data_IF_838945445446
#
_entry.id   IF_838945445446
#
_cell.length_a   1.000
_cell.length_b   1.000
_cell.length_c   1.000
_cell.angle_alpha   90.00
_cell.angle_beta   90.00
_cell.angle_gamma   90.00
#
_symmetry.space_group_name_H-M   'P 1'
#
loop_
_entity.id
_entity.type
_entity.pdbx_description
1 polymer ?
#
# COMPACT_ATOMS: atom_id res chain seq x y z
N UNK A 1 10.97 -8.66 -27.18
CA UNK A 1 11.72 -9.68 -25.89
C UNK A 1 11.24 -10.95 -25.66
N UNK A 2 11.81 -12.15 -25.55
CA UNK A 2 11.58 -13.30 -25.52
C UNK A 2 10.65 -13.63 -23.75
N UNK A 3 9.64 -14.20 -24.34
CA UNK A 3 8.61 -14.56 -22.87
C UNK A 3 9.80 -15.93 -22.72
N UNK A 4 9.98 -15.09 -21.27
CA UNK A 4 10.82 -16.16 -20.02
C UNK A 4 9.51 -16.14 -18.68
N UNK A 5 8.40 -15.97 -18.42
CA UNK A 5 7.19 -16.47 -17.58
C UNK A 5 6.10 -17.27 -18.11
N UNK A 6 5.88 -18.07 -17.64
CA UNK A 6 4.27 -18.28 -18.22
C UNK A 6 3.78 -18.97 -16.88
N UNK A 7 2.38 -18.31 -17.04
CA UNK A 7 1.62 -18.67 -15.62
C UNK A 7 0.19 -18.80 -15.65
N UNK A 8 -0.18 -20.29 -15.26
CA UNK A 8 -1.05 -20.93 -15.55
C UNK A 8 -2.23 -21.42 -14.57
N UNK A 9 -3.35 -21.56 -14.46
CA UNK A 9 -4.29 -22.20 -13.37
C UNK A 9 -5.16 -23.17 -14.18
N UNK A 10 -5.30 -24.70 -13.37
CA UNK A 10 -6.09 -25.52 -14.22
C UNK A 10 -7.72 -25.48 -13.75
N UNK A 11 -7.77 -25.71 -14.51
CA UNK A 11 -9.70 -25.80 -14.43
C UNK A 11 -9.73 -26.82 -13.04
N UNK A 12 -10.60 -25.92 -12.44
CA UNK A 12 -11.13 -27.39 -11.27
C UNK A 12 -12.93 -28.05 -11.94
N UNK A 13 -12.91 -29.09 -12.41
CA UNK A 13 -14.69 -29.25 -12.53
C UNK A 13 -15.09 -29.39 -11.60
N UNK A 14 -14.68 -29.79 -10.28
CA UNK A 14 -16.24 -30.13 -9.28
C UNK A 14 -16.65 -28.80 -8.65
N UNK A 15 -15.75 -27.89 -8.56
CA UNK A 15 -15.84 -26.47 -8.11
C UNK A 15 -16.63 -25.06 -9.10
N UNK A 16 -15.88 -26.06 -10.65
CA UNK A 16 -16.60 -25.23 -11.82
C UNK A 16 -16.13 -24.00 -12.17
N UNK A 17 -14.95 -23.51 -11.56
CA UNK A 17 -13.93 -22.31 -11.51
C UNK A 17 -12.83 -23.22 -12.00
N UNK A 18 -11.71 -22.19 -12.26
CA UNK A 18 -10.28 -22.10 -12.08
C UNK A 18 -9.86 -22.24 -10.36
N UNK A 19 -8.88 -23.46 -10.17
CA UNK A 19 -8.23 -23.47 -9.56
C UNK A 19 -7.59 -22.11 -8.54
N UNK A 20 -6.74 -22.52 -6.94
CA UNK A 20 -6.54 -21.63 -6.46
C UNK A 20 -5.31 -21.14 -6.85
N UNK A 21 -4.30 -22.34 -7.18
CA UNK A 21 -3.00 -22.78 -7.46
C UNK A 21 -2.58 -22.36 -8.94
N UNK A 22 -1.53 -21.07 -8.88
CA UNK A 22 -0.70 -20.76 -10.13
C UNK A 22 0.20 -21.20 -10.41
N UNK A 23 0.48 -22.09 -11.74
CA UNK A 23 1.73 -22.80 -11.66
C UNK A 23 2.27 -21.93 -12.67
N UNK A 24 3.65 -21.56 -11.99
CA UNK A 24 5.04 -21.28 -13.29
C UNK A 24 5.62 -21.68 -13.91
N UNK A 25 5.90 -21.44 -15.10
CA UNK A 25 6.75 -21.96 -15.75
C UNK A 25 7.82 -20.84 -16.56
N UNK A 26 8.71 -21.60 -16.46
CA UNK A 26 10.18 -21.01 -17.07
C UNK A 26 10.62 -21.25 -18.01
N UNK A 27 11.45 -20.28 -19.20
CA UNK A 27 12.08 -20.67 -20.50
C UNK A 27 13.37 -20.54 -20.48
N UNK A 28 13.97 -21.03 -20.56
CA UNK A 28 15.69 -20.52 -20.61
C UNK A 28 16.02 -19.35 -21.48
N UNK A 29 17.08 -18.98 -21.51
CA UNK A 29 17.34 -17.54 -22.13
C UNK A 29 17.70 -17.85 -23.75
N UNK A 30 18.52 -19.06 -23.82
CA UNK A 30 18.81 -20.00 -25.06
C UNK A 30 17.59 -20.02 -25.84
N UNK A 31 16.43 -20.13 -25.19
CA UNK A 31 15.21 -20.50 -26.23
C UNK A 31 14.82 -22.05 -25.72
N UNK A 32 14.17 -22.89 -25.56
CA UNK A 32 13.81 -24.24 -25.76
C UNK A 32 11.83 -24.61 -25.19
N UNK A 33 12.08 -25.67 -24.69
CA UNK A 33 10.75 -25.97 -24.01
C UNK A 33 10.46 -25.09 -22.68
N UNK A 34 9.26 -24.92 -22.22
CA UNK A 34 8.75 -24.51 -20.94
C UNK A 34 9.08 -25.76 -19.92
N UNK A 35 9.69 -25.06 -18.96
CA UNK A 35 10.20 -26.52 -17.64
C UNK A 35 9.11 -25.57 -16.59
N UNK A 36 8.57 -26.44 -15.55
CA UNK A 36 8.23 -25.99 -14.31
C UNK A 36 9.30 -25.49 -13.61
N UNK A 37 8.83 -24.07 -12.87
CA UNK A 37 9.49 -23.10 -12.31
C UNK A 37 8.84 -23.57 -10.51
N UNK A 38 7.85 -23.08 -10.29
CA UNK A 38 7.06 -22.75 -9.29
C UNK A 38 5.98 -22.15 -8.91
N UNK A 39 5.07 -22.58 -7.90
CA UNK A 39 3.40 -22.56 -7.46
C UNK A 39 3.59 -21.70 -6.76
N UNK A 40 2.30 -20.79 -6.81
CA UNK A 40 1.73 -19.89 -5.44
C UNK A 40 -0.10 -20.22 -5.23
N UNK A 41 -0.34 -20.31 -4.23
CA UNK A 41 -1.81 -20.52 -4.01
C UNK A 41 -2.23 -18.91 -3.64
N UNK A 42 -3.63 -18.96 -4.35
CA UNK A 42 -3.99 -17.52 -3.97
C UNK A 42 -4.84 -17.51 -2.83
N UNK A 43 -4.81 -18.49 -1.88
CA UNK A 43 -6.11 -18.80 -1.06
C UNK A 43 -5.05 -18.52 0.43
N UNK A 44 -4.08 -18.93 0.52
CA UNK A 44 -2.88 -19.44 1.77
C UNK A 44 -1.76 -18.42 1.18
N UNK A 45 -1.52 -17.96 0.23
CA UNK A 45 -0.59 -16.77 -0.12
C UNK A 45 0.84 -17.71 -0.40
N UNK A 46 0.57 -19.32 -0.10
CA UNK A 46 2.20 -20.08 0.05
C UNK A 46 2.68 -20.25 -1.61
N UNK A 47 4.02 -20.52 -1.28
CA UNK A 47 4.53 -20.21 -2.74
C UNK A 47 5.64 -19.12 -2.70
N UNK A 48 5.47 -18.46 -4.19
CA UNK A 48 6.17 -17.29 -4.85
C UNK A 48 5.36 -16.82 -6.45
N UNK A 49 4.79 -15.86 -5.81
CA UNK A 49 3.84 -15.01 -6.39
C UNK A 49 4.96 -13.94 -7.68
N UNK A 50 5.34 -14.69 -9.18
CA UNK A 50 5.95 -13.91 -9.69
C UNK A 50 5.13 -12.92 -10.52
N UNK A 51 6.25 -11.41 -10.66
CA UNK A 51 5.25 -10.06 -10.80
C UNK A 51 6.59 -9.44 -12.01
N UNK A 52 7.79 -9.74 -11.76
CA UNK A 52 8.71 -9.39 -12.87
C UNK A 52 9.87 -10.75 -13.09
N UNK A 53 11.15 -10.10 -14.03
CA UNK A 53 11.99 -10.61 -14.47
C UNK A 53 13.01 -9.86 -14.33
N UNK A 54 13.96 -10.18 -13.92
CA UNK A 54 15.29 -9.74 -13.83
C UNK A 54 16.12 -10.08 -15.07
N UNK A 55 15.96 -10.09 -16.42
CA UNK A 55 16.80 -10.76 -17.46
C UNK A 55 18.40 -10.49 -17.25
N UNK A 56 19.20 -9.29 -16.79
CA UNK A 56 20.30 -8.80 -16.56
C UNK A 56 20.77 -10.48 -15.68
N UNK A 57 20.10 -10.79 -14.80
CA UNK A 57 21.20 -11.35 -13.56
C UNK A 57 20.01 -13.50 -14.01
N UNK A 58 19.44 -13.42 -14.79
CA UNK A 58 17.95 -14.71 -15.25
C UNK A 58 17.71 -14.83 -13.89
N UNK A 59 17.06 -14.28 -13.77
CA UNK A 59 15.89 -14.42 -12.15
C UNK A 59 14.31 -13.81 -12.68
N UNK A 60 13.51 -14.87 -12.01
CA UNK A 60 12.27 -14.33 -11.54
C UNK A 60 12.52 -13.37 -10.21
N UNK A 61 11.59 -12.27 -10.41
CA UNK A 61 11.47 -11.18 -9.00
C UNK A 61 10.20 -11.68 -8.84
N UNK A 62 9.11 -12.07 -7.47
CA UNK A 62 8.08 -12.39 -7.36
C UNK A 62 8.48 -11.88 -5.35
N UNK A 63 6.83 -12.26 -5.30
CA UNK A 63 6.45 -12.16 -3.46
C UNK A 63 6.93 -13.40 -3.35
N UNK A 64 7.02 -14.00 -2.05
CA UNK A 64 7.04 -15.03 -1.00
C UNK A 64 6.80 -14.51 0.03
N UNK A 65 6.59 -15.56 1.53
CA UNK A 65 5.92 -14.79 2.88
C UNK A 65 7.46 -15.34 3.43
N UNK A 66 8.14 -14.40 4.22
CA UNK A 66 9.43 -14.26 5.35
C UNK A 66 8.73 -14.13 6.71
N UNK A 67 9.14 -14.90 7.57
CA UNK A 67 8.45 -14.88 8.87
C UNK A 67 7.01 -14.41 9.04
N UNK A 68 6.10 -14.86 8.47
CA UNK A 68 4.94 -14.22 8.23
C UNK A 68 4.40 -13.05 7.31
N UNK A 69 5.20 -12.49 6.47
CA UNK A 69 5.42 -11.47 5.72
C UNK A 69 5.41 -11.58 4.58
N UNK A 70 5.24 -10.65 3.48
CA UNK A 70 5.48 -10.63 2.24
C UNK A 70 6.85 -10.19 2.19
N UNK A 71 7.52 -10.69 1.61
CA UNK A 71 8.75 -10.06 1.22
C UNK A 71 9.27 -10.15 -0.29
N UNK A 72 10.16 -9.36 -0.76
CA UNK A 72 10.56 -9.72 -1.93
C UNK A 72 11.92 -10.70 -2.31
N UNK A 73 11.42 -11.85 -3.39
CA UNK A 73 12.43 -12.55 -3.42
C UNK A 73 12.52 -13.05 -5.05
N UNK A 74 13.87 -13.62 -5.24
CA UNK A 74 14.10 -13.84 -6.70
C UNK A 74 14.41 -14.92 -6.26
N UNK A 75 13.77 -15.45 -7.79
CA UNK A 75 14.42 -17.39 -8.05
C UNK A 75 14.90 -17.05 -9.48
N UNK A 76 16.71 -18.25 -9.06
CA UNK A 76 16.91 -18.53 -10.27
C UNK A 76 15.84 -19.45 -11.15
N UNK A 77 16.73 -18.60 -13.05
CA UNK A 77 15.70 -19.04 -14.32
C UNK A 77 16.57 -19.59 -14.97
N UNK A 78 17.52 -21.13 -14.37
CA UNK A 78 18.49 -22.09 -14.71
C UNK A 78 17.71 -23.52 -13.84
N UNK A 79 17.07 -23.51 -13.55
CA UNK A 79 16.35 -25.06 -12.70
C UNK A 79 16.88 -25.36 -11.69
N UNK A 80 17.80 -24.50 -10.76
CA UNK A 80 18.56 -24.98 -9.62
C UNK A 80 17.54 -24.71 -8.70
N UNK A 81 16.49 -23.96 -8.77
CA UNK A 81 15.59 -23.85 -7.59
C UNK A 81 15.81 -22.53 -6.63
N UNK A 82 16.91 -22.28 -6.98
CA UNK A 82 18.33 -21.61 -5.95
C UNK A 82 17.02 -20.12 -5.64
N UNK A 83 16.18 -19.72 -4.45
CA UNK A 83 15.70 -18.55 -4.06
C UNK A 83 17.02 -17.51 -2.66
N UNK A 84 16.42 -16.52 -3.31
CA UNK A 84 17.35 -15.56 -2.53
C UNK A 84 16.18 -14.01 -1.91
N UNK A 85 16.01 -13.79 -0.51
CA UNK A 85 15.62 -12.65 -0.20
C UNK A 85 15.96 -11.56 -0.65
N UNK A 86 15.55 -10.79 -1.55
CA UNK A 86 15.83 -9.36 -2.13
C UNK A 86 15.85 -8.40 -0.96
N UNK A 87 14.56 -8.14 -0.88
CA UNK A 87 14.31 -7.46 0.70
C UNK A 87 13.16 -7.98 1.50
N UNK A 88 13.45 -7.89 2.65
CA UNK A 88 12.09 -7.84 3.69
C UNK A 88 12.14 -7.12 4.80
N UNK A 89 10.42 -6.85 5.58
CA UNK A 89 10.76 -5.60 6.33
C UNK A 89 10.45 -6.59 7.38
N UNK A 90 11.33 -6.22 8.85
CA UNK A 90 10.54 -6.69 10.09
C UNK A 90 9.13 -6.46 10.86
N UNK A 91 8.73 -5.56 9.90
CA UNK A 91 7.59 -5.31 10.73
C UNK A 91 6.40 -5.21 9.87
N UNK A 92 6.56 -4.98 8.33
CA UNK A 92 5.00 -4.79 7.66
C UNK A 92 5.24 -6.07 6.57
N UNK A 93 4.57 -5.85 5.68
CA UNK A 93 4.35 -6.47 3.95
C UNK A 93 5.18 -5.56 3.21
N UNK A 94 6.14 -6.14 2.34
CA UNK A 94 6.58 -5.40 1.28
C UNK A 94 5.27 -5.50 0.00
N UNK A 95 5.30 -4.46 -0.27
CA UNK A 95 3.75 -4.50 -1.66
C UNK A 95 3.62 -4.18 -2.79
N UNK A 96 5.14 -3.62 -2.80
CA UNK A 96 5.18 -3.44 -4.62
C UNK A 96 6.52 -3.86 -5.05
N UNK A 97 7.15 -4.04 -6.33
CA UNK A 97 8.27 -4.00 -7.06
C UNK A 97 8.44 -2.91 -7.29
N UNK A 98 9.43 -2.60 -7.74
CA UNK A 98 9.48 -0.94 -8.23
C UNK A 98 9.64 -1.31 -9.75
N UNK A 99 9.38 -1.06 -10.78
CA UNK A 99 10.23 -1.54 -12.30
C UNK A 99 9.63 -0.24 -13.21
N UNK A 100 10.75 -0.20 -13.76
CA UNK A 100 10.85 1.07 -15.12
C UNK A 100 11.33 1.19 -16.62
N UNK A 101 11.12 1.84 -17.11
CA UNK A 101 11.16 1.64 -18.72
C UNK A 101 10.32 0.41 -19.17
N UNK A 102 10.13 0.26 -20.48
CA UNK A 102 9.91 -0.47 -21.71
C UNK A 102 9.94 -2.04 -21.40
N UNK A 103 11.21 -2.55 -20.30
CA UNK A 103 11.87 -3.77 -20.56
C UNK A 103 11.44 -4.13 -18.68
N UNK A 104 10.64 -3.54 -17.81
CA UNK A 104 10.16 -3.32 -16.64
C UNK A 104 11.49 -3.57 -15.85
N UNK A 105 12.67 -2.90 -15.74
CA UNK A 105 13.66 -2.92 -15.03
C UNK A 105 13.72 -3.52 -13.44
N UNK A 106 13.79 -4.13 -13.29
CA UNK A 106 13.67 -3.80 -11.24
C UNK A 106 14.24 -3.24 -10.99
N UNK A 107 14.12 -2.03 -9.89
CA UNK A 107 14.94 -1.31 -9.29
C UNK A 107 14.71 -1.54 -8.24
N UNK A 108 13.72 -1.52 -7.41
CA UNK A 108 13.77 -1.27 -5.37
C UNK A 108 12.05 -1.71 -5.19
N UNK A 109 12.16 -1.87 -3.98
CA UNK A 109 10.66 -2.35 -3.37
C UNK A 109 10.16 -1.33 -2.87
N UNK A 110 8.32 -1.53 -2.56
CA UNK A 110 7.56 -0.67 -1.54
C UNK A 110 7.38 -1.48 -0.27
N UNK A 111 6.94 -0.35 0.48
CA UNK A 111 6.44 -0.70 1.67
C UNK A 111 5.36 0.58 2.46
N UNK A 112 4.77 -0.04 3.73
CA UNK A 112 4.36 0.83 4.39
C UNK A 112 4.27 1.05 5.67
N UNK A 113 4.78 1.56 6.75
CA UNK A 113 4.90 1.15 8.02
C UNK A 113 4.05 2.67 8.62
N UNK A 114 4.43 3.62 9.12
CA UNK A 114 3.08 5.14 9.31
C UNK A 114 3.52 5.65 7.88
N UNK A 115 4.37 5.63 6.88
CA UNK A 115 4.24 6.77 5.71
C UNK A 115 4.84 4.92 4.84
N UNK A 116 4.39 5.57 3.69
CA UNK A 116 5.08 4.62 2.31
C UNK A 116 6.58 4.96 1.71
N UNK A 117 7.23 4.18 1.98
CA UNK A 117 8.65 4.12 1.68
C UNK A 117 9.06 3.13 0.29
N UNK A 118 10.00 3.78 0.30
CA UNK A 118 10.75 3.58 -1.49
C UNK A 118 12.06 2.67 -0.79
N UNK A 119 12.73 1.22 -1.24
CA UNK A 119 14.23 1.16 -1.32
C UNK A 119 14.70 1.01 -3.03
N UNK A 120 15.28 1.80 -3.01
CA UNK A 120 15.89 1.62 -4.28
C UNK A 120 17.12 0.82 -4.03
N UNK A 121 17.39 -0.03 -5.27
CA UNK A 121 18.49 -1.15 -5.28
C UNK A 121 19.08 -0.20 -6.22
N UNK A 122 19.20 0.68 -7.08
CA UNK A 122 20.00 1.18 -8.00
C UNK A 122 20.05 3.28 -6.97
N UNK A 123 21.31 3.21 -7.10
CA UNK A 123 21.99 4.32 -6.20
C UNK A 123 21.62 5.30 -6.72
N UNK A 124 21.58 5.71 -8.52
CA UNK A 124 21.78 6.66 -8.90
C UNK A 124 20.23 7.06 -8.67
N UNK A 125 19.06 5.80 -8.81
CA UNK A 125 17.57 6.54 -8.90
C UNK A 125 17.16 7.11 -7.29
N UNK A 126 18.11 6.00 -6.07
CA UNK A 126 18.22 6.84 -4.95
C UNK A 126 18.23 7.95 -4.51
N UNK A 127 20.01 8.98 -5.20
CA UNK A 127 20.04 9.69 -4.91
C UNK A 127 19.12 11.17 -6.06
N UNK A 128 18.68 10.30 -7.07
CA UNK A 128 17.63 11.43 -7.99
C UNK A 128 16.09 11.40 -7.08
N UNK A 129 15.72 10.76 -6.67
CA UNK A 129 14.08 10.17 -6.16
C UNK A 129 14.57 11.58 -4.86
N UNK A 130 15.67 11.29 -3.70
CA UNK A 130 15.94 11.93 -2.92
C UNK A 130 16.14 13.23 -2.46
N UNK A 131 16.58 13.90 -3.41
CA UNK A 131 17.17 15.37 -4.34
C UNK A 131 15.83 15.96 -4.86
N UNK A 132 15.08 15.37 -5.74
CA UNK A 132 13.34 15.72 -6.24
C UNK A 132 12.71 16.05 -5.10
N UNK A 133 12.66 15.07 -3.75
CA UNK A 133 11.81 15.48 -2.68
C UNK A 133 12.54 16.68 -2.14
N UNK A 134 13.11 16.73 -1.70
CA UNK A 134 14.24 17.70 -1.26
C UNK A 134 13.62 19.23 -1.95
N UNK A 135 14.10 18.89 -2.88
CA UNK A 135 13.75 20.61 -3.96
C UNK A 135 11.90 20.69 -4.25
N UNK A 136 11.46 19.62 -3.96
CA UNK A 136 9.66 19.78 -3.89
C UNK A 136 9.24 20.00 -2.70
N UNK A 137 10.03 20.28 -1.32
CA UNK A 137 9.38 20.61 -0.13
C UNK A 137 9.31 19.57 0.67
N UNK A 138 10.12 18.59 0.23
CA UNK A 138 9.96 16.95 1.45
C UNK A 138 8.84 16.04 0.87
N UNK A 139 8.20 16.44 -0.50
CA UNK A 139 7.10 15.90 -0.99
C UNK A 139 7.34 14.21 -1.24
N UNK A 140 6.80 13.25 -0.85
CA UNK A 140 6.81 12.04 -1.91
C UNK A 140 7.07 11.90 -3.32
N UNK A 141 7.86 11.04 -3.71
CA UNK A 141 8.08 10.78 -4.96
C UNK A 141 8.12 9.28 -5.51
N UNK A 142 7.41 9.37 -6.10
CA UNK A 142 6.91 7.88 -7.35
C UNK A 142 7.57 7.78 -8.77
N UNK A 143 8.20 6.79 -8.63
CA UNK A 143 8.60 7.06 -10.27
C UNK A 143 7.81 6.07 -11.15
N UNK A 144 6.47 7.56 -11.84
CA UNK A 144 5.62 6.83 -12.52
C UNK A 144 5.98 5.57 -13.92
N UNK A 145 6.79 6.21 -14.52
CA UNK A 145 7.86 5.63 -15.63
C UNK A 145 8.40 6.12 -16.58
N UNK A 146 9.49 6.10 -17.13
CA UNK A 146 10.65 6.73 -17.92
C UNK A 146 10.69 6.32 -19.26
N UNK A 147 11.29 6.89 -20.27
CA UNK A 147 11.78 6.38 -21.66
C UNK A 147 12.40 5.21 -21.84
N UNK A 148 12.57 4.12 -23.10
CA UNK A 148 13.24 3.51 -23.31
C UNK A 148 15.08 3.36 -22.58
N UNK A 149 15.68 4.80 -22.92
CA UNK A 149 17.15 5.31 -22.41
C UNK A 149 16.99 5.88 -20.80
N UNK A 150 15.91 5.66 -20.54
CA UNK A 150 15.93 6.63 -18.90
C UNK A 150 16.32 7.89 -19.29
N UNK A 151 16.17 8.68 -20.85
CA UNK A 151 16.99 9.63 -20.65
C UNK A 151 15.93 10.77 -20.18
N UNK A 152 14.48 10.69 -19.73
CA UNK A 152 13.52 11.02 -19.32
C UNK A 152 12.66 10.26 -18.48
N UNK A 153 12.28 11.05 -17.33
CA UNK A 153 11.46 10.24 -15.90
C UNK A 153 9.74 11.44 -15.97
N UNK A 154 8.90 10.35 -15.90
CA UNK A 154 7.52 10.53 -15.08
C UNK A 154 7.87 10.56 -13.64
N UNK A 155 7.81 11.36 -13.10
CA UNK A 155 7.19 11.82 -11.51
C UNK A 155 5.72 12.11 -11.36
N UNK A 156 5.47 11.37 -10.18
CA UNK A 156 4.43 12.04 -8.92
C UNK A 156 5.02 12.18 -7.96
N UNK A 157 4.55 13.54 -7.62
CA UNK A 157 5.09 13.81 -6.24
C UNK A 157 4.22 14.55 -5.45
N UNK A 158 4.01 14.22 -3.98
CA UNK A 158 2.24 14.53 -3.23
C UNK A 158 3.01 14.64 -2.01
N UNK A 159 1.54 14.85 -0.83
CA UNK A 159 2.27 14.67 0.34
C UNK A 159 0.43 14.68 0.97
N UNK A 160 0.40 14.83 2.30
CA UNK A 160 -1.40 14.76 2.98
C UNK A 160 -1.57 15.97 2.55
N UNK A 161 -1.12 16.71 2.37
CA UNK A 161 -1.35 18.67 2.67
C UNK A 161 -1.32 18.99 0.78
N UNK A 162 -1.37 17.91 -0.31
CA UNK A 162 -0.91 17.87 -1.36
C UNK A 162 -1.85 16.84 -2.50
N UNK A 163 -2.49 17.06 -2.99
CA UNK A 163 -3.13 15.87 -3.91
C UNK A 163 -2.57 15.42 -4.79
N UNK A 164 -1.28 16.17 -5.20
CA UNK A 164 0.00 15.60 -6.03
C UNK A 164 -0.05 16.14 -7.70
N UNK A 165 0.60 16.40 -7.97
CA UNK A 165 1.56 16.64 -9.26
C UNK A 165 2.21 15.76 -10.08
N UNK A 166 2.05 15.64 -11.54
CA UNK A 166 3.14 14.92 -12.55
C UNK A 166 4.24 16.23 -12.82
N UNK A 167 5.23 15.33 -12.89
CA UNK A 167 6.38 16.35 -13.55
C UNK A 167 7.03 15.19 -14.75
N UNK A 168 7.80 16.10 -15.61
CA UNK A 168 8.62 15.28 -16.41
C UNK A 168 10.36 15.61 -15.69
N UNK A 169 10.99 14.61 -15.66
CA UNK A 169 12.57 15.14 -15.05
C UNK A 169 12.95 14.43 -16.28
N UNK A 170 14.32 15.74 -16.90
CA UNK A 170 15.50 15.22 -17.71
C UNK A 170 16.62 14.93 -17.56
N UNK A 171 17.30 14.30 -16.51
CA UNK A 171 18.47 13.97 -15.68
C UNK A 171 19.51 15.00 -16.35
N UNK A 172 19.91 14.69 -17.78
CA UNK A 172 21.01 15.38 -18.26
C UNK A 172 21.11 17.24 -18.28
N UNK A 173 19.75 18.14 -18.10
CA UNK A 173 19.66 19.07 -18.20
C UNK A 173 19.44 19.62 -16.41
N UNK A 174 19.08 18.37 -15.85
CA UNK A 174 18.56 18.54 -14.54
C UNK A 174 17.11 19.61 -14.95
N UNK A 175 16.54 19.65 -15.00
CA UNK A 175 15.15 19.98 -15.35
C UNK A 175 14.33 19.35 -15.15
N UNK A 176 13.39 19.92 -14.09
CA UNK A 176 11.77 19.85 -13.59
C UNK A 176 10.76 20.47 -14.22
N UNK A 177 9.91 19.72 -15.15
CA UNK A 177 8.90 20.37 -15.51
C UNK A 177 7.91 20.24 -15.12
N UNK A 178 7.25 21.11 -14.33
CA UNK A 178 5.76 20.37 -14.22
C UNK A 178 4.27 19.92 -15.44
N UNK A 179 3.64 18.89 -15.16
CA UNK A 179 2.83 18.58 -16.46
C UNK A 179 1.57 18.73 -15.66
N UNK A 180 1.00 18.03 -14.90
CA UNK A 180 -0.40 17.91 -14.42
C UNK A 180 -0.95 18.10 -13.01
N UNK A 181 -1.16 18.50 -12.88
CA UNK A 181 -1.92 18.76 -11.37
C UNK A 181 -2.97 17.08 -10.98
N UNK A 182 -2.84 16.58 -9.94
CA UNK A 182 -3.80 15.77 -10.01
C UNK A 182 -5.58 16.27 -9.45
N UNK A 183 -5.21 17.61 -8.85
CA UNK A 183 -7.03 18.23 -8.34
C UNK A 183 -6.71 20.02 -8.57
N UNK A 184 -6.72 20.20 -9.58
CA UNK A 184 -6.31 21.94 -9.91
C UNK A 184 -7.06 22.59 -9.45
N UNK A 185 -8.39 22.18 -8.97
CA UNK A 185 -9.51 23.21 -7.96
C UNK A 185 -9.42 23.21 -6.39
N UNK A 186 -7.83 22.53 -6.26
CA UNK A 186 -7.83 22.52 -4.47
C UNK A 186 -7.04 23.11 -4.40
N UNK A 187 -5.86 23.74 -5.64
CA UNK A 187 -4.90 24.80 -5.34
C UNK A 187 -4.84 26.14 -4.43
N UNK A 188 -6.45 26.54 -4.20
CA UNK A 188 -6.64 27.54 -3.24
C UNK A 188 -7.29 27.10 -1.66
N UNK A 189 -7.21 25.53 -1.47
CA UNK A 189 -7.94 24.94 -0.21
C UNK A 189 -6.54 24.57 0.45
N UNK A 190 -6.36 25.40 1.99
CA UNK A 190 -5.72 24.88 3.06
C UNK A 190 -5.92 23.56 3.32
N UNK A 191 -5.47 22.75 3.29
CA UNK A 191 -5.52 21.31 3.47
C UNK A 191 -5.03 20.94 5.00
N UNK A 192 -5.64 19.70 5.56
CA UNK A 192 -5.04 19.61 7.41
C UNK A 192 -3.97 18.47 6.81
N UNK A 193 -3.41 18.64 7.82
CA UNK A 193 -1.76 17.49 8.04
C UNK A 193 -2.71 16.59 8.61
N UNK A 194 -2.19 15.36 8.24
CA UNK A 194 -2.23 13.99 8.56
C UNK A 194 -1.51 13.45 9.59
N UNK A 195 -1.81 12.84 10.76
CA UNK A 195 -1.13 12.32 12.15
C UNK A 195 -1.41 11.14 11.86
N UNK A 196 0.24 10.18 12.00
CA UNK A 196 0.15 9.18 12.10
C UNK A 196 -0.10 8.56 13.72
N UNK A 197 -0.91 7.86 14.23
CA UNK A 197 -1.09 7.27 15.49
C UNK A 197 -1.60 5.97 16.23
N UNK A 198 -1.16 5.74 17.13
CA UNK A 198 -2.08 4.58 17.30
C UNK A 198 -3.24 4.49 18.64
N UNK A 199 -4.30 3.96 18.91
CA UNK A 199 -4.72 3.80 19.75
C UNK A 199 -5.21 2.65 20.27
N UNK A 200 -5.55 2.35 21.69
CA UNK A 200 -5.78 0.74 22.48
C UNK A 200 -6.97 0.37 22.20
N UNK A 201 -7.11 -0.70 21.45
CA UNK A 201 -8.25 -1.63 21.47
C UNK A 201 -8.73 -2.34 22.87
N UNK A 202 -10.12 -2.52 22.91
CA UNK A 202 -10.64 -3.22 24.23
C UNK A 202 -9.63 -4.40 24.96
N UNK A 203 -9.21 -4.87 23.98
CA UNK A 203 -8.06 -5.74 24.64
C UNK A 203 -6.78 -5.21 24.71
N UNK A 204 -6.61 -4.14 24.56
CA UNK A 204 -5.20 -3.53 24.85
C UNK A 204 -4.24 -3.51 23.49
N UNK A 205 -4.63 -4.15 22.25
CA UNK A 205 -3.64 -4.10 20.89
C UNK A 205 -4.11 -2.97 20.86
N UNK A 206 -2.55 -2.41 20.12
CA UNK A 206 -2.51 -0.62 19.66
C UNK A 206 -2.73 -0.92 18.00
N UNK A 207 -4.01 -0.25 17.64
CA UNK A 207 -4.06 -0.20 16.24
C UNK A 207 -3.51 1.27 16.01
N UNK A 208 -2.93 0.89 14.55
CA UNK A 208 -2.95 2.18 14.09
C UNK A 208 -3.69 2.64 13.24
N UNK A 209 -3.32 4.11 13.36
CA UNK A 209 -5.01 5.04 12.62
C UNK A 209 -3.75 6.37 11.84
N UNK A 210 -5.16 6.86 10.94
CA UNK A 210 -4.92 8.41 10.83
C UNK A 210 -5.48 9.12 11.11
N UNK A 211 -5.23 10.27 11.88
CA UNK A 211 -5.81 11.71 12.65
C UNK A 211 -5.91 12.51 11.69
N UNK A 212 -7.06 13.01 10.88
CA UNK A 212 -7.21 14.32 10.34
C UNK A 212 -8.17 15.63 11.11
N UNK A 213 -7.87 16.67 11.18
CA UNK A 213 -8.14 17.64 12.16
C UNK A 213 -8.52 18.68 11.31
N UNK A 214 -9.84 19.57 11.72
CA UNK A 214 -9.92 20.47 11.14
C UNK A 214 -8.77 21.47 11.20
N UNK A 215 -8.64 22.74 9.37
CA UNK A 215 -7.44 23.52 9.10
C UNK A 215 -7.09 24.14 10.52
N UNK A 216 -6.37 24.66 10.92
CA UNK A 216 -6.04 25.58 12.08
C UNK A 216 -6.17 24.37 13.67
N UNK A 217 -6.85 23.20 13.62
CA UNK A 217 -6.80 22.87 14.89
C UNK A 217 -5.61 22.23 15.33
N UNK A 218 -5.15 21.67 16.13
CA UNK A 218 -4.12 20.90 17.01
C UNK A 218 -4.77 19.69 18.09
N UNK A 219 -5.96 19.94 18.31
CA UNK A 219 -6.64 19.24 19.38
C UNK A 219 -8.18 18.79 18.93
N UNK A 220 -8.99 18.01 19.08
CA UNK A 220 -9.99 17.29 18.92
C UNK A 220 -11.61 17.73 19.97
N UNK A 221 -11.35 17.95 20.85
CA UNK A 221 -11.66 18.90 21.86
C UNK A 221 -13.03 19.31 21.57
N UNK A 222 -13.91 18.93 21.62
CA UNK A 222 -15.55 19.52 21.49
C UNK A 222 -16.26 19.45 20.08
N UNK A 223 -15.09 18.55 19.08
CA UNK A 223 -15.49 18.60 17.56
C UNK A 223 -16.47 17.95 17.65
N UNK A 224 -17.02 17.72 16.54
CA UNK A 224 -17.68 16.10 16.01
C UNK A 224 -16.92 15.12 15.34
N UNK A 225 -17.30 14.27 15.35
CA UNK A 225 -15.79 13.29 14.54
C UNK A 225 -16.59 12.28 13.48
N UNK A 226 -15.56 11.58 13.00
CA UNK A 226 -15.94 10.70 12.20
C UNK A 226 -14.68 9.54 12.29
N UNK A 227 -15.31 8.18 12.80
CA UNK A 227 -14.86 6.89 12.27
C UNK A 227 -14.92 6.53 10.95
N UNK A 228 -13.79 6.71 10.04
CA UNK A 228 -13.71 6.48 8.27
C UNK A 228 -12.90 5.24 9.02
N UNK A 229 -13.57 3.35 8.50
CA UNK A 229 -12.93 2.08 8.65
C UNK A 229 -12.99 2.30 6.69
N UNK A 230 -11.77 1.83 6.28
CA UNK A 230 -12.00 1.62 4.98
C UNK A 230 -12.47 0.37 4.53
N UNK A 231 -12.41 0.18 2.90
CA UNK A 231 -12.83 -0.40 2.58
C UNK A 231 -12.02 -2.41 2.56
N UNK A 232 -12.57 -3.29 1.66
CA UNK A 232 -11.71 -4.63 1.33
C UNK A 232 -12.55 -5.98 2.65
N UNK A 233 -12.05 -6.32 3.97
CA UNK A 233 -11.32 -5.83 4.91
C UNK A 233 -9.86 -6.04 3.85
N UNK A 234 -9.49 -6.81 2.91
CA UNK A 234 -8.06 -6.63 2.60
C UNK A 234 -7.61 -5.06 1.83
N UNK A 235 -7.18 -4.33 2.44
CA UNK A 235 -6.76 -3.41 2.75
C UNK A 235 -6.07 -2.20 3.68
N UNK A 236 -5.65 -1.17 3.36
CA UNK A 236 -5.59 -0.08 4.60
C UNK A 236 -5.57 0.89 3.68
N UNK A 237 -5.89 1.60 5.19
CA UNK A 237 -5.45 3.11 4.70
C UNK A 237 -4.18 3.74 4.84
N UNK A 238 -3.36 5.19 4.34
CA UNK A 238 -2.02 5.09 4.13
C UNK A 238 -1.97 7.08 4.39
N UNK A 239 -1.15 7.10 5.13
CA UNK A 239 -0.50 8.16 5.35
C UNK A 239 -0.51 8.95 3.70
N UNK A 240 -1.08 10.14 3.79
CA UNK A 240 -1.06 10.93 2.42
C UNK A 240 -2.82 11.58 1.98
N UNK A 241 -2.67 12.15 0.96
CA UNK A 241 -3.77 13.02 0.73
C UNK A 241 -5.21 12.31 0.09
N UNK A 242 -6.42 11.73 1.17
CA UNK A 242 -7.47 11.63 1.22
C UNK A 242 -8.33 12.87 0.87
N UNK A 243 -8.91 12.60 0.09
CA UNK A 243 -10.06 13.34 -0.37
C UNK A 243 -11.27 13.32 0.48
N UNK A 244 -11.86 12.38 1.49
CA UNK A 244 -13.27 11.99 2.18
C UNK A 244 -12.68 12.96 3.42
N UNK A 245 -11.55 12.49 3.85
CA UNK A 245 -11.14 12.76 5.01
C UNK A 245 -10.30 14.67 5.56
N UNK A 246 -9.93 14.86 4.21
CA UNK A 246 -10.36 16.01 4.06
C UNK A 246 -11.20 16.96 3.84
N UNK A 247 -12.29 16.56 3.09
CA UNK A 247 -13.94 17.08 3.14
C UNK A 247 -14.19 17.15 4.54
N UNK A 248 -14.22 15.81 5.42
CA UNK A 248 -14.94 16.03 6.49
C UNK A 248 -13.98 17.00 7.68
N UNK A 249 -12.67 17.59 7.55
CA UNK A 249 -12.04 17.88 8.30
C UNK A 249 -12.48 19.44 7.94
N UNK A 250 -12.71 19.79 6.40
CA UNK A 250 -12.81 21.06 6.05
C UNK A 250 -14.38 21.51 6.66
N UNK A 251 -14.95 20.54 6.80
CA UNK A 251 -16.66 20.70 7.41
C UNK A 251 -16.63 20.92 9.07
N UNK A 252 -15.50 20.65 9.79
CA UNK A 252 -15.54 20.75 11.02
C UNK A 252 -15.38 19.32 11.56
N UNK A 253 -15.23 18.57 10.72
CA UNK A 253 -15.18 16.96 11.76
C UNK A 253 -13.42 16.80 12.29
N UNK A 254 -13.36 16.17 13.06
CA UNK A 254 -12.18 15.43 13.44
C UNK A 254 -12.43 13.97 12.92
N UNK A 255 -11.23 13.43 11.67
CA UNK A 255 -11.87 12.06 11.51
C UNK A 255 -10.61 11.20 11.76
N UNK A 256 -11.07 9.92 12.36
CA UNK A 256 -9.82 8.85 12.12
C UNK A 256 -10.25 7.62 11.34
N UNK A 257 -9.11 7.42 10.73
CA UNK A 257 -9.07 6.29 9.92
C UNK A 257 -8.33 5.00 10.19
N UNK A 258 -8.83 4.35 10.29
CA UNK A 258 -8.33 3.05 11.53
C UNK A 258 -7.60 2.17 10.67
N UNK A 259 -6.63 1.33 10.89
CA UNK A 259 -6.10 -0.03 9.90
C UNK A 259 -6.18 -0.88 11.04
N UNK A 260 -7.69 -1.11 11.32
CA UNK A 260 -8.07 -2.46 12.56
C UNK A 260 -7.42 -3.53 11.56
N UNK A 261 -7.39 -4.70 12.85
CA UNK A 261 -7.04 -5.53 12.68
C UNK A 261 -7.96 -6.83 11.38
N UNK A 262 -7.28 -7.40 10.19
CA UNK A 262 -7.65 -7.67 9.11
C UNK A 262 -7.17 -6.74 7.85
N UNK A 263 -6.84 -5.74 8.79
CA UNK A 263 -5.87 -5.15 7.30
C UNK A 263 -4.59 -5.18 7.03
N UNK A 264 -4.76 -5.18 5.76
CA UNK A 264 -3.67 -5.68 4.77
C UNK A 264 -2.10 -5.31 5.37
N UNK A 265 -0.69 -5.69 4.69
CA UNK A 265 0.30 -5.00 4.95
C UNK A 265 0.97 -4.75 6.23
N UNK A 266 0.32 -5.49 7.26
CA UNK A 266 0.99 -5.91 8.56
C UNK A 266 1.31 -7.65 9.08
N UNK A 267 1.48 -8.15 7.85
CA UNK A 267 1.43 -9.16 7.99
C UNK A 267 0.30 -10.50 8.77
N UNK A 268 0.78 -12.00 8.46
CA UNK A 268 -0.71 -12.78 8.96
C UNK A 268 -1.23 -12.96 9.99
N UNK A 269 -0.28 -12.19 11.30
CA UNK A 269 -0.49 -12.31 12.40
C UNK A 269 -2.45 -11.37 12.60
N UNK A 270 -1.77 -9.76 11.91
CA UNK A 270 -2.65 -9.29 11.46
C UNK A 270 -3.79 -8.99 10.54
N UNK A 271 -3.26 -9.71 9.59
CA UNK A 271 -4.47 -10.27 8.46
C UNK A 271 -5.19 -11.30 8.27
N UNK A 272 -4.66 -12.84 8.34
CA UNK A 272 -5.01 -13.71 8.00
C UNK A 272 -6.01 -13.96 9.20
N UNK A 273 -5.31 -14.07 10.69
CA UNK A 273 -5.88 -14.53 11.72
C UNK A 273 -7.48 -13.86 11.63
N UNK A 274 -7.03 -12.61 11.61
CA UNK A 274 -8.40 -11.33 11.60
C UNK A 274 -9.11 -10.68 10.74
N UNK A 275 -8.92 -11.70 9.41
CA UNK A 275 -9.82 -10.92 8.09
C UNK A 275 -11.02 -11.53 8.49
N UNK A 276 -11.60 -12.21 7.48
CA UNK A 276 -13.42 -12.31 7.25
C UNK A 276 -13.67 -13.08 8.52
N UNK A 277 -13.32 -14.37 8.89
CA UNK A 277 -13.79 -15.13 10.10
C UNK A 277 -13.32 -13.74 11.19
N UNK A 278 -12.79 -13.13 11.81
CA UNK A 278 -12.75 -12.49 12.70
C UNK A 278 -13.93 -11.02 13.00
N UNK A 279 -14.64 -10.85 12.61
CA UNK A 279 -15.57 -9.87 12.33
C UNK A 279 -15.69 -9.25 13.34
N UNK A 280 -15.88 -9.78 14.46
CA UNK A 280 -15.77 -9.37 16.01
C UNK A 280 -14.75 -8.65 16.20
N UNK A 281 -13.74 -8.69 16.16
CA UNK A 281 -12.21 -8.28 16.54
C UNK A 281 -12.23 -6.98 15.53
N UNK A 282 -12.17 -6.65 14.25
CA UNK A 282 -12.76 -6.11 13.49
C UNK A 282 -13.57 -4.81 13.26
N UNK A 283 -14.44 -5.16 13.66
CA UNK A 283 -15.19 -4.08 14.43
C UNK A 283 -15.25 -3.40 15.27
N UNK A 284 -14.80 -4.27 16.38
CA UNK A 284 -14.50 -4.04 17.52
C UNK A 284 -13.45 -2.81 17.19
N UNK A 285 -12.29 -2.72 17.13
CA UNK A 285 -11.44 -2.17 16.84
C UNK A 285 -11.60 -0.88 15.71
N UNK A 286 -12.60 -1.11 15.17
CA UNK A 286 -13.25 -0.15 14.82
C UNK A 286 -14.16 0.93 15.79
N UNK A 287 -15.47 0.61 16.61
CA UNK A 287 -16.31 0.92 17.49
C UNK A 287 -15.23 1.73 18.81
N UNK A 288 -13.66 0.99 19.37
CA UNK A 288 -12.84 1.08 20.11
C UNK A 288 -12.32 2.44 19.58
N UNK A 289 -11.98 3.12 18.18
CA UNK A 289 -11.73 4.02 17.90
C UNK A 289 -12.52 5.33 18.01
N UNK A 290 -13.70 5.20 18.01
CA UNK A 290 -14.88 6.20 18.53
C UNK A 290 -14.86 6.11 20.02
N UNK A 291 -14.59 4.97 20.45
CA UNK A 291 -13.96 5.20 22.17
C UNK A 291 -13.21 6.43 22.65
N UNK A 292 -12.33 5.59 22.14
CA UNK A 292 -10.90 6.55 21.84
C UNK A 292 -10.76 7.86 21.85
N UNK A 293 -11.51 8.25 20.76
CA UNK A 293 -11.93 9.85 20.53
C UNK A 293 -12.61 10.50 21.43
N UNK A 294 -13.60 9.88 22.05
CA UNK A 294 -14.71 10.46 23.36
C UNK A 294 -13.53 10.74 24.29
N UNK A 295 -13.25 9.34 24.90
CA UNK A 295 -12.28 9.41 25.93
C UNK A 295 -10.84 10.43 26.26
N UNK A 296 -10.15 10.26 25.16
CA UNK A 296 -8.49 10.64 25.23
C UNK A 296 -8.68 12.29 24.25
N UNK A 297 -9.32 12.37 23.38
CA UNK A 297 -9.73 13.13 22.44
C UNK A 297 -10.38 14.42 22.77
N UNK A 298 -11.42 13.93 23.78
CA UNK A 298 -12.39 14.73 23.99
C UNK A 298 -13.24 15.22 23.01
N UNK A 299 -13.43 14.44 21.77
CA UNK A 299 -14.44 14.77 21.10
C UNK A 299 -16.18 14.92 21.86
N UNK A 300 -16.85 15.05 21.03
CA UNK A 300 -18.29 15.68 21.51
C UNK A 300 -18.97 14.14 21.05
N UNK A 301 -19.38 13.18 22.04
CA UNK A 301 -20.42 11.83 22.16
C UNK A 301 -21.26 12.18 21.38
N UNK A 302 -22.23 13.29 21.57
CA UNK A 302 -23.35 13.39 20.77
C UNK A 302 -23.44 13.56 19.39
N UNK A 303 -22.04 14.16 18.66
CA UNK A 303 -21.92 14.05 17.38
C UNK A 303 -20.53 13.38 16.98
N UNK A 304 -20.70 12.00 17.57
CA UNK A 304 -19.60 10.76 16.70
C UNK A 304 -20.27 10.13 15.91
N UNK A 305 -19.95 10.26 14.68
CA UNK A 305 -20.51 9.40 13.43
C UNK A 305 -19.18 8.20 12.83
N UNK A 306 -19.95 6.91 12.34
CA UNK A 306 -19.39 6.11 11.32
C UNK A 306 -19.28 6.34 9.98
N UNK A 307 -18.56 6.65 9.13
CA UNK A 307 -18.84 6.74 7.85
C UNK A 307 -18.04 5.49 6.80
N UNK A 308 -18.60 4.94 6.11
CA UNK A 308 -17.55 4.01 5.48
C UNK A 308 -18.32 3.10 3.79
N UNK A 309 -17.64 2.43 3.25
CA UNK A 309 -17.98 1.70 2.12
C UNK A 309 -17.59 0.45 1.70
N UNK A 310 -18.26 -0.32 1.19
CA UNK A 310 -18.00 -1.45 1.40
C UNK A 310 -18.05 -2.41 2.62
N UNK A 311 -16.74 -2.96 2.81
CA UNK A 311 -16.81 -3.40 4.29
C UNK A 311 -16.76 -2.43 4.85
N UNK A 312 -16.43 -1.20 4.98
CA UNK A 312 -16.14 -0.12 5.97
C UNK A 312 -17.99 0.62 6.08
N UNK A 313 -18.52 0.27 5.08
CA UNK A 313 -19.83 0.62 5.13
C UNK A 313 -20.87 -0.54 5.95
N UNK A 314 -20.18 -1.64 5.89
CA UNK A 314 -20.51 -3.06 6.94
C UNK A 314 -20.20 -2.83 8.22
N UNK A 315 -18.88 -2.77 8.28
CA UNK A 315 -18.25 -2.14 9.86
C UNK A 315 -19.20 -1.28 10.65
N UNK A 316 -19.61 0.13 9.87
CA UNK A 316 -20.50 0.81 10.33
C UNK A 316 -22.00 0.57 10.59
N UNK A 317 -22.84 -0.12 10.14
CA UNK A 317 -23.34 -0.52 9.85
C UNK A 317 -23.37 -1.54 11.09
N UNK A 318 -22.51 -2.79 11.82
CA UNK A 318 -22.43 -3.14 12.45
C UNK A 318 -22.18 -2.84 13.58
N UNK A 319 -20.93 -1.83 13.96
CA UNK A 319 -20.93 -0.76 14.62
C UNK A 319 -22.00 -0.64 15.57
N UNK A 320 -23.10 0.10 15.26
CA UNK A 320 -24.43 0.25 15.55
C UNK A 320 -25.61 -0.39 16.32
N UNK A 321 -25.18 -1.71 15.75
CA UNK A 321 -25.61 -2.96 16.54
C UNK A 321 -25.34 -3.87 17.80
N UNK A 322 -23.46 -3.39 17.88
CA UNK A 322 -22.48 -4.13 19.09
C UNK A 322 -22.60 -2.91 20.20
N UNK A 323 -22.74 -1.56 19.85
CA UNK A 323 -22.70 -0.32 20.70
C UNK A 323 -23.12 0.59 20.97
#
# INVERSE_FOLDING_TARGET
GNLRIMANRDWDPDAGRLSGVVRYFYRPAAGGRWEPLTTYDLLSEEGLSIVAVDAANNRAIGFAKVDGRQAVVSLALDGSGTRTTVFAHPQVDVDEVITIGRNQRVVGATFATDRRQAVMTDARLQAMTASLSRALGGKNIYIVNTTADESQFLFWAGSDVSPGQYYLYTPAQRQLRPLLANRPQMAAVTLSPVQSITYPAADGTMIPAYLTLPPGRTDARGLPAIVMPHGGPSSRDEWGFDWLSQYFAQTGYAVIQPNFRGSSGYGDAWYMNNGFQSWRTSVGDVTDAGRWLVSAQGVDPAKLSIVGWSYGGYAALQSGVMD
#
